data_IF_453054714612
#
_entry.id   IF_453054714612
#
_cell.length_a   1.000
_cell.length_b   1.000
_cell.length_c   1.000
_cell.angle_alpha   90.00
_cell.angle_beta   90.00
_cell.angle_gamma   90.00
#
_symmetry.space_group_name_H-M   'P 1'
#
loop_
_entity.id
_entity.type
_entity.pdbx_description
1 polymer ?
#
# COMPACT_ATOMS: atom_id res chain seq x y z
N UNK A 1 12.41 -7.21 0.69
CA UNK A 1 11.08 -6.64 0.26
C UNK A 1 9.55 -6.08 0.79
N UNK A 2 9.29 -6.74 1.87
CA UNK A 2 8.54 -6.97 3.12
C UNK A 2 8.63 -5.26 3.67
N UNK A 3 10.22 -4.74 4.48
CA UNK A 3 10.39 -3.92 4.78
C UNK A 3 9.90 -2.80 4.41
N UNK A 4 10.24 -2.44 3.22
CA UNK A 4 9.69 -1.33 2.38
C UNK A 4 8.19 -0.94 2.22
N UNK A 5 7.61 -2.11 2.18
CA UNK A 5 6.12 -2.42 2.29
C UNK A 5 5.07 -1.80 3.30
N UNK A 6 5.99 -2.53 4.20
CA UNK A 6 5.17 -2.49 5.71
C UNK A 6 5.36 -0.73 6.02
N UNK A 7 6.26 -0.29 5.50
CA UNK A 7 6.19 1.67 5.51
C UNK A 7 4.76 2.32 4.72
N UNK A 8 3.74 1.46 3.78
CA UNK A 8 2.41 1.73 3.00
C UNK A 8 1.36 1.74 4.23
N UNK A 9 1.46 0.88 5.11
CA UNK A 9 0.35 0.53 6.26
C UNK A 9 0.84 -0.89 6.97
N UNK A 10 1.46 0.25 7.56
CA UNK A 10 2.16 -0.85 9.21
C UNK A 10 0.73 -1.61 9.52
N UNK A 11 0.22 -0.95 9.77
CA UNK A 11 -1.32 -1.07 10.55
C UNK A 11 -1.76 -2.56 9.68
N UNK A 12 -2.24 -2.25 8.37
CA UNK A 12 -2.44 -3.46 7.66
C UNK A 12 -1.72 -4.82 7.67
N UNK A 13 -0.58 -4.64 7.90
CA UNK A 13 0.30 -5.60 8.23
C UNK A 13 0.17 -6.46 9.60
N UNK A 14 0.01 -5.58 10.37
CA UNK A 14 -0.77 -6.07 11.91
C UNK A 14 -1.80 -7.17 11.94
N UNK A 15 -2.61 -6.37 10.93
CA UNK A 15 -3.69 -7.21 11.04
C UNK A 15 -4.15 -8.03 10.33
N UNK A 16 -3.24 -8.28 9.07
CA UNK A 16 -2.83 -9.73 8.13
C UNK A 16 -2.28 -10.56 8.92
N UNK A 17 -1.19 -9.95 9.93
CA UNK A 17 -0.42 -11.04 10.80
C UNK A 17 -1.22 -11.69 11.97
N UNK A 18 -2.45 -11.04 12.56
CA UNK A 18 -3.37 -11.16 13.85
C UNK A 18 -4.18 -12.34 13.06
N UNK A 19 -4.89 -12.35 11.57
CA UNK A 19 -5.87 -13.04 11.00
C UNK A 19 -5.04 -14.24 10.80
N UNK A 20 -4.17 -14.83 10.17
CA UNK A 20 -2.84 -15.24 10.31
C UNK A 20 -2.83 -16.44 11.20
N UNK A 21 -2.26 -15.72 12.76
CA UNK A 21 -2.65 -16.42 13.70
C UNK A 21 -3.63 -16.73 14.18
N UNK A 22 -4.79 -16.58 14.07
CA UNK A 22 -5.99 -16.72 14.31
C UNK A 22 -6.65 -17.90 13.27
N UNK A 23 -5.88 -18.44 12.03
CA UNK A 23 -6.34 -19.17 11.11
C UNK A 23 -7.65 -18.39 10.47
N UNK A 24 -8.16 -17.53 10.24
CA UNK A 24 -8.97 -16.59 9.72
C UNK A 24 -8.62 -16.88 8.31
N UNK A 25 -9.67 -16.86 7.18
CA UNK A 25 -9.28 -17.53 5.98
C UNK A 25 -9.55 -15.59 5.15
N UNK A 26 -10.03 -14.67 5.65
CA UNK A 26 -9.40 -13.35 4.96
C UNK A 26 -8.13 -13.01 4.69
N UNK A 27 -7.09 -13.61 6.26
CA UNK A 27 -5.70 -13.22 5.77
C UNK A 27 -5.36 -13.75 4.09
N UNK A 28 -6.22 -14.30 3.53
CA UNK A 28 -5.33 -14.85 2.16
C UNK A 28 -5.55 -13.43 0.92
N UNK A 29 -6.83 -13.02 1.52
CA UNK A 29 -7.15 -11.86 0.29
C UNK A 29 -6.72 -10.32 0.88
N UNK A 30 -6.59 -9.96 2.14
CA UNK A 30 -5.36 -9.41 2.99
C UNK A 30 -4.11 -9.60 2.03
N UNK A 31 -3.69 -10.38 2.45
CA UNK A 31 -2.40 -10.49 2.38
C UNK A 31 -2.11 -10.21 0.65
N UNK A 32 -3.09 -11.15 -0.43
CA UNK A 32 -2.76 -10.80 -1.62
C UNK A 32 -2.95 -9.22 -2.31
N UNK A 33 -3.82 -8.56 -1.78
CA UNK A 33 -3.81 -6.85 -2.04
C UNK A 33 -2.71 -6.69 -1.43
N UNK A 34 -1.85 -6.68 -0.50
CA UNK A 34 -0.80 -5.97 0.31
C UNK A 34 0.34 -6.73 -0.82
N UNK A 35 0.22 -7.58 -1.37
CA UNK A 35 1.29 -8.40 -2.27
C UNK A 35 1.38 -7.35 -3.06
N UNK A 36 0.24 -7.16 -3.75
CA UNK A 36 -0.41 -6.38 -4.89
C UNK A 36 -0.14 -5.09 -5.11
N UNK A 37 -0.22 -4.19 -3.80
CA UNK A 37 0.34 -3.13 -3.81
C UNK A 37 1.93 -3.00 -3.45
N UNK A 38 2.78 -4.07 -2.81
CA UNK A 38 4.29 -4.13 -2.98
C UNK A 38 4.19 -4.50 -5.05
N UNK A 39 3.55 -5.12 -5.67
CA UNK A 39 3.78 -5.41 -7.23
C UNK A 39 4.08 -4.42 -8.43
N UNK A 40 2.58 -3.46 -7.76
CA UNK A 40 2.54 -2.33 -7.94
C UNK A 40 3.56 -1.43 -8.08
N UNK A 41 3.63 -0.75 -6.46
CA UNK A 41 4.43 0.22 -6.16
C UNK A 41 6.15 0.39 -6.17
N UNK A 42 6.64 -1.19 -6.41
CA UNK A 42 7.98 -1.14 -6.98
C UNK A 42 8.59 -1.69 -8.16
N UNK A 43 7.17 -1.73 -8.90
CA UNK A 43 7.60 -1.93 -10.72
C UNK A 43 8.79 -0.31 -11.43
N UNK A 44 8.98 -0.84 -12.47
CA UNK A 44 10.52 0.00 -12.79
C UNK A 44 10.12 1.54 -13.28
N UNK A 45 10.64 2.08 -12.57
CA UNK A 45 12.00 2.37 -11.70
C UNK A 45 11.93 2.19 -10.40
N UNK A 46 12.24 1.00 -10.16
CA UNK A 46 12.08 0.49 -8.85
C UNK A 46 11.94 2.52 -7.35
N UNK A 47 12.94 3.10 -7.74
CA UNK A 47 13.16 4.10 -7.17
C UNK A 47 11.73 4.97 -6.77
N UNK A 48 11.29 4.93 -7.78
CA UNK A 48 10.03 6.14 -7.81
C UNK A 48 8.52 5.23 -6.93
N UNK A 49 9.43 4.24 -6.16
CA UNK A 49 8.33 3.42 -5.12
C UNK A 49 7.95 4.36 -4.02
N UNK A 50 8.72 5.36 -3.58
CA UNK A 50 8.62 6.32 -2.96
C UNK A 50 7.36 7.71 -2.86
N UNK A 51 7.34 7.80 -4.17
CA UNK A 51 6.36 8.60 -4.82
C UNK A 51 5.45 7.91 -4.69
N UNK A 52 5.02 6.35 -5.00
CA UNK A 52 3.83 5.58 -4.53
C UNK A 52 3.43 5.76 -3.21
N UNK A 53 3.86 5.59 -2.33
CA UNK A 53 3.93 5.70 -0.76
C UNK A 53 3.87 6.77 -0.08
N UNK A 54 3.64 7.63 -1.05
CA UNK A 54 3.44 9.10 -0.32
C UNK A 54 2.12 9.29 -1.17
N UNK A 55 2.22 9.15 -1.95
CA UNK A 55 0.67 8.97 -2.76
C UNK A 55 -0.62 7.94 -1.69
N UNK A 56 0.35 6.77 -1.41
CA UNK A 56 -1.00 6.08 -0.37
C UNK A 56 -0.83 6.79 0.97
N UNK A 57 -0.08 7.11 1.40
CA UNK A 57 -0.02 8.22 2.65
C UNK A 57 -0.84 9.09 2.90
N UNK A 58 -0.68 9.70 1.87
CA UNK A 58 -1.69 10.79 1.38
C UNK A 58 -3.27 10.51 0.98
N UNK A 59 -3.64 9.45 0.76
CA UNK A 59 -4.98 9.10 0.04
C UNK A 59 -5.26 8.24 1.47
N UNK A 60 -4.64 7.87 2.55
CA UNK A 60 -5.01 7.58 3.88
C UNK A 60 -5.02 8.36 4.95
N UNK A 61 -5.05 9.62 4.44
CA UNK A 61 -4.80 10.52 5.19
C UNK A 61 -4.07 11.58 5.97
N UNK A 62 -2.80 9.97 6.56
CA UNK A 62 -1.33 10.59 7.16
C UNK A 62 -0.67 11.73 6.82
N UNK A 63 -0.05 11.61 5.71
CA UNK A 63 0.39 13.16 5.39
C UNK A 63 -0.34 14.19 4.30
N UNK A 64 0.01 15.36 4.46
CA UNK A 64 -0.63 16.11 3.48
C UNK A 64 -0.37 16.55 2.05
N UNK A 65 0.96 16.05 1.72
CA UNK A 65 1.41 16.00 0.18
C UNK A 65 2.09 14.71 0.27
N UNK A 66 1.88 14.43 -1.40
CA UNK A 66 2.71 13.42 -1.88
C UNK A 66 3.32 13.78 -2.71
N UNK A 67 3.77 14.93 -2.67
CA UNK A 67 4.95 15.54 -3.23
C UNK A 67 6.61 15.25 -3.28
N UNK A 68 6.89 14.25 -4.49
CA UNK A 68 8.57 13.79 -3.94
C UNK A 68 9.26 15.04 -4.23
N UNK A 69 11.02 14.98 -3.48
CA UNK A 69 12.01 15.97 -3.72
C UNK A 69 11.78 16.35 -5.36
N UNK A 70 12.55 17.17 -5.58
CA UNK A 70 12.37 17.62 -7.08
C UNK A 70 13.42 17.07 -8.00
N UNK A 71 14.00 16.55 -7.55
CA UNK A 71 15.50 15.35 -8.20
C UNK A 71 14.78 13.75 -8.24
N UNK A 72 13.75 13.77 -7.34
CA UNK A 72 13.17 12.09 -7.46
C UNK A 72 12.42 12.07 -8.56
N UNK A 73 12.24 10.31 -8.89
CA UNK A 73 11.73 9.94 -9.77
C UNK A 73 9.87 9.76 -9.21
N UNK A 74 9.15 10.58 -10.37
CA UNK A 74 7.43 10.12 -10.10
C UNK A 74 7.04 9.29 -10.53
N UNK A 75 5.90 8.88 -9.97
CA UNK A 75 4.48 7.71 -10.69
C UNK A 75 3.75 9.06 -11.74
N UNK A 76 3.04 8.53 -12.49
CA UNK A 76 1.86 8.97 -13.05
C UNK A 76 0.54 9.37 -12.05
N UNK A 77 0.04 10.38 -12.49
CA UNK A 77 -1.12 10.46 -11.83
C UNK A 77 -2.54 9.56 -11.72
N UNK A 78 -1.98 8.31 -12.88
CA UNK A 78 -3.23 7.07 -12.82
C UNK A 78 -2.72 6.57 -11.58
N UNK A 79 -1.78 6.45 -11.32
CA UNK A 79 -1.64 5.10 -10.32
C UNK A 79 -2.20 5.70 -9.31
N UNK A 80 -2.81 6.83 -8.60
CA UNK A 80 -4.06 7.25 -7.64
C UNK A 80 -5.27 6.12 -7.44
N UNK A 81 -5.23 6.09 -8.38
CA UNK A 81 -6.78 5.16 -8.65
C UNK A 81 -6.77 3.92 -8.15
N UNK A 82 -5.84 2.85 -8.59
CA UNK A 82 -5.38 2.06 -8.63
C UNK A 82 -4.94 1.45 -6.91
N UNK A 83 -4.25 2.53 -6.37
CA UNK A 83 -3.78 2.58 -5.01
C UNK A 83 -5.11 3.25 -3.86
N UNK A 84 -6.20 4.03 -4.81
CA UNK A 84 -7.24 3.93 -3.89
C UNK A 84 -8.13 2.74 -4.22
N UNK A 85 -8.05 2.20 -4.96
CA UNK A 85 -8.18 0.59 -5.28
C UNK A 85 -8.73 -0.66 -4.12
N UNK A 86 -6.94 -0.67 -4.26
CA UNK A 86 -6.66 -1.27 -3.25
C UNK A 86 -6.62 -1.15 -1.70
N UNK A 87 -6.88 0.35 -1.23
CA UNK A 87 -7.34 0.70 0.09
C UNK A 87 -8.90 0.73 0.42
N UNK A 88 -9.39 0.51 -0.61
CA UNK A 88 -10.87 0.86 -0.22
C UNK A 88 -11.10 -1.18 -0.30
N UNK A 89 -10.13 -2.06 -1.08
CA UNK A 89 -11.08 -3.40 -0.85
C UNK A 89 -10.28 -3.97 0.56
N UNK A 90 -9.14 -3.47 0.92
CA UNK A 90 -8.13 -3.69 2.02
C UNK A 90 -9.11 -3.29 3.54
N UNK A 91 -9.64 -2.16 3.35
CA UNK A 91 -10.62 -1.62 4.33
C UNK A 91 -12.24 -2.55 4.59
N UNK A 92 -12.28 -2.86 3.57
CA UNK A 92 -13.46 -3.77 3.33
C UNK A 92 -13.29 -4.87 4.15
N UNK A 93 -12.27 -5.26 3.78
CA UNK A 93 -12.40 -7.39 4.41
C UNK A 93 -11.85 -6.80 5.57
N UNK A 94 -11.07 -5.84 6.38
CA UNK A 94 -10.88 -5.77 7.95
C UNK A 94 -12.33 -4.99 8.31
N UNK A 95 -13.44 -4.85 8.00
CA UNK A 95 -14.55 -4.25 8.76
C UNK A 95 -15.28 -5.66 8.86
N UNK A 96 -15.34 -6.26 8.13
CA UNK A 96 -16.16 -7.67 8.04
C UNK A 96 -15.98 -8.49 9.40
#
# INVERSE_FOLDING_TARGET
YLLGLSTFAPDWFARRDAMWEAGDLRFYEVNDLLQYLGFFAFRNPVPAYKHSAAQFLKLRGWITSDTPHPKGDHRPASDVAVLQDIATRVDQLEDL
#
